data_IF_120720167080
#
_entry.id   IF_120720167080
#
_cell.length_a   1.000
_cell.length_b   1.000
_cell.length_c   1.000
_cell.angle_alpha   90.00
_cell.angle_beta   90.00
_cell.angle_gamma   90.00
#
_symmetry.space_group_name_H-M   'P 1'
#
loop_
_entity.id
_entity.type
_entity.pdbx_description
1 polymer ?
#
# COMPACT_ATOMS: atom_id res chain seq x y z
N UNK A 1 -3.73 20.48 -57.53
CA UNK A 1 -2.64 19.26 -56.75
C UNK A 1 -3.77 19.50 -55.40
N UNK A 2 -4.30 18.23 -54.92
CA UNK A 2 -4.82 17.76 -54.18
C UNK A 2 -4.48 16.83 -53.16
N UNK A 3 -3.86 17.06 -52.36
CA UNK A 3 -3.27 15.73 -51.19
C UNK A 3 -3.88 14.93 -50.63
N UNK A 4 -4.72 13.73 -50.41
CA UNK A 4 -5.57 13.20 -49.50
C UNK A 4 -4.84 12.95 -48.43
N UNK A 5 -5.36 13.82 -46.94
CA UNK A 5 -4.96 13.13 -45.85
C UNK A 5 -6.31 11.79 -45.28
N UNK A 6 -5.20 10.84 -45.23
CA UNK A 6 -6.24 9.49 -44.78
C UNK A 6 -5.45 9.46 -43.41
N UNK A 7 -6.86 9.83 -42.75
CA UNK A 7 -6.83 9.65 -40.83
C UNK A 7 -7.49 8.31 -40.85
N UNK A 8 -6.18 7.16 -40.51
CA UNK A 8 -6.36 6.00 -39.70
C UNK A 8 -6.46 6.29 -38.52
N UNK A 9 -7.90 5.82 -37.97
CA UNK A 9 -8.35 6.10 -36.40
C UNK A 9 -8.11 4.60 -36.21
N UNK A 10 -6.92 4.52 -35.39
CA UNK A 10 -6.88 2.98 -34.73
C UNK A 10 -7.80 3.14 -33.22
N UNK A 11 -9.12 2.78 -33.46
CA UNK A 11 -9.91 2.76 -32.38
C UNK A 11 -8.97 1.07 -31.68
N UNK A 12 -8.45 1.48 -30.83
CA UNK A 12 -7.81 0.14 -30.00
C UNK A 12 -9.02 -0.06 -28.79
N UNK A 13 -9.90 -1.12 -28.62
CA UNK A 13 -10.83 -1.56 -28.19
C UNK A 13 -9.80 -1.82 -26.69
N UNK A 14 -10.57 -0.99 -26.31
CA UNK A 14 -10.29 -1.17 -24.56
C UNK A 14 -11.31 -2.52 -23.74
N UNK A 15 -10.46 -3.21 -23.90
CA UNK A 15 -11.83 -4.97 -23.25
C UNK A 15 -11.56 -4.26 -21.45
N UNK A 16 -12.92 -4.17 -21.45
CA UNK A 16 -13.04 -3.77 -20.01
C UNK A 16 -13.81 -5.20 -19.61
N UNK A 17 -12.71 -5.76 -18.66
CA UNK A 17 -12.71 -6.56 -18.34
C UNK A 17 -13.71 -6.53 -17.32
N UNK A 18 -15.05 -7.17 -17.98
CA UNK A 18 -16.05 -7.28 -16.99
C UNK A 18 -15.99 -8.60 -15.33
N UNK A 19 -16.20 -7.79 -14.30
CA UNK A 19 -16.41 -8.75 -13.54
C UNK A 19 -17.00 -9.84 -13.70
N UNK A 20 -16.64 -10.55 -13.38
CA UNK A 20 -17.60 -12.15 -13.47
C UNK A 20 -18.31 -11.79 -12.76
N UNK A 21 -19.76 -12.20 -13.12
CA UNK A 21 -21.39 -12.57 -12.29
C UNK A 21 -20.82 -13.32 -11.36
N UNK A 22 -20.65 -12.21 -10.01
CA UNK A 22 -20.47 -13.23 -8.41
C UNK A 22 -21.32 -13.70 -8.22
N UNK A 23 -22.08 -15.01 -7.93
CA UNK A 23 -23.06 -15.82 -7.49
C UNK A 23 -23.57 -15.40 -6.28
N UNK A 24 -24.31 -14.51 -5.71
CA UNK A 24 -24.82 -14.37 -4.44
C UNK A 24 -25.33 -15.19 -3.69
N UNK A 25 -25.84 -16.19 -3.73
CA UNK A 25 -25.94 -17.50 -3.02
C UNK A 25 -24.61 -18.39 -2.67
N UNK A 26 -23.41 -17.51 -2.91
CA UNK A 26 -21.93 -18.50 -2.75
C UNK A 26 -22.05 -17.72 -1.27
N UNK A 27 -22.81 -16.81 -0.47
CA UNK A 27 -22.81 -16.68 1.02
C UNK A 27 -23.64 -17.60 1.86
N UNK A 28 -24.65 -18.63 1.03
CA UNK A 28 -25.07 -19.35 1.39
C UNK A 28 -24.77 -20.59 2.12
N UNK A 29 -23.41 -20.55 1.30
CA UNK A 29 -22.44 -21.90 1.54
C UNK A 29 -21.39 -21.75 2.39
N UNK A 30 -21.02 -20.21 2.47
CA UNK A 30 -19.61 -19.78 3.19
C UNK A 30 -19.96 -18.85 4.29
N UNK A 31 -19.76 -19.68 5.99
CA UNK A 31 -19.84 -18.67 7.07
C UNK A 31 -19.36 -17.28 6.84
N UNK A 32 -20.27 -16.36 7.40
CA UNK A 32 -20.07 -15.13 7.99
C UNK A 32 -18.52 -14.98 8.06
N UNK A 33 -17.92 -14.01 7.96
CA UNK A 33 -16.68 -13.21 8.08
C UNK A 33 -15.30 -14.03 7.64
N UNK A 34 -16.03 -15.32 7.17
CA UNK A 34 -14.72 -15.80 6.52
C UNK A 34 -14.49 -15.30 5.16
N UNK A 35 -13.14 -14.91 4.93
CA UNK A 35 -12.74 -14.69 3.89
C UNK A 35 -11.81 -15.83 3.12
N UNK A 36 -12.55 -15.65 1.59
CA UNK A 36 -12.04 -16.65 0.48
C UNK A 36 -11.53 -15.97 -0.63
N UNK A 37 -10.74 -16.77 -1.62
CA UNK A 37 -10.32 -16.02 -2.75
C UNK A 37 -11.12 -16.63 -4.35
N UNK A 38 -11.61 -15.79 -4.95
CA UNK A 38 -11.95 -16.32 -6.07
C UNK A 38 -10.65 -15.94 -7.61
N UNK A 39 -11.38 -16.12 -8.74
CA UNK A 39 -10.93 -15.64 -9.96
C UNK A 39 -9.58 -15.63 -10.13
N UNK A 40 -8.77 -17.02 -9.72
CA UNK A 40 -7.36 -16.94 -9.55
C UNK A 40 -6.95 -15.76 -8.50
N UNK A 41 -6.99 -16.14 -7.64
CA UNK A 41 -7.13 -15.12 -6.44
C UNK A 41 -6.90 -13.32 -6.77
N UNK A 42 -7.75 -13.33 -8.02
CA UNK A 42 -7.51 -11.50 -7.79
C UNK A 42 -8.66 -10.92 -7.15
N UNK A 43 -9.29 -11.67 -6.36
CA UNK A 43 -10.86 -10.99 -5.75
C UNK A 43 -10.53 -11.65 -4.33
N UNK A 44 -10.40 -10.83 -3.27
CA UNK A 44 -10.78 -11.39 -1.48
C UNK A 44 -12.37 -10.94 -1.65
N UNK A 45 -12.77 -11.89 -0.96
CA UNK A 45 -14.12 -12.00 -0.65
C UNK A 45 -14.52 -11.99 0.69
N UNK A 46 -15.75 -11.77 1.41
CA UNK A 46 -16.08 -12.04 2.77
C UNK A 46 -17.88 -11.67 2.45
N UNK A 47 -18.26 -13.02 2.89
CA UNK A 47 -19.66 -12.85 3.32
C UNK A 47 -20.02 -11.88 4.64
N UNK A 48 -21.08 -11.07 4.27
CA UNK A 48 -21.31 -10.08 6.12
C UNK A 48 -22.47 -10.19 5.72
N UNK A 49 -23.17 -10.39 7.16
CA UNK A 49 -25.11 -10.03 6.80
C UNK A 49 -26.13 -10.91 5.14
N UNK A 50 -25.26 -12.17 4.96
CA UNK A 50 -25.97 -12.59 3.94
C UNK A 50 -25.25 -12.06 2.36
N UNK A 51 -25.08 -10.48 2.49
CA UNK A 51 -23.89 -10.12 1.66
C UNK A 51 -22.87 -10.36 0.54
N UNK A 52 -22.40 -10.44 -0.08
CA UNK A 52 -20.67 -11.02 -0.77
C UNK A 52 -20.23 -9.22 -0.66
N UNK A 53 -18.73 -9.16 0.05
CA UNK A 53 -18.48 -8.07 -0.04
C UNK A 53 -17.09 -8.36 -0.53
N UNK A 54 -16.10 -8.04 -1.83
CA UNK A 54 -15.14 -7.94 -2.80
C UNK A 54 -14.52 -7.17 -2.64
N UNK A 55 -13.21 -7.32 -2.89
CA UNK A 55 -12.07 -6.35 -3.31
C UNK A 55 -10.95 -6.79 -4.11
N UNK A 56 -9.94 -5.89 -5.03
CA UNK A 56 -9.02 -6.81 -5.44
C UNK A 56 -7.80 -7.18 -4.59
N UNK A 57 -7.43 -8.20 -4.98
CA UNK A 57 -6.83 -9.03 -4.34
C UNK A 57 -5.35 -9.44 -4.85
N UNK A 58 -3.77 -9.19 -4.56
CA UNK A 58 -2.76 -9.54 -4.85
C UNK A 58 -2.22 -11.01 -3.56
N UNK A 59 -1.24 -11.67 -4.26
CA UNK A 59 -0.61 -13.01 -3.50
C UNK A 59 0.51 -12.29 -2.99
N UNK A 60 0.99 -11.94 -1.63
CA UNK A 60 2.28 -11.44 -1.31
C UNK A 60 3.54 -12.28 -1.98
N UNK A 61 4.70 -11.14 -1.94
CA UNK A 61 5.96 -11.52 -2.73
C UNK A 61 6.16 -12.73 -1.96
N UNK A 62 6.93 -13.58 -3.22
CA UNK A 62 7.25 -14.99 -3.49
C UNK A 62 5.98 -16.32 -3.43
N UNK A 63 4.89 -15.72 -3.16
CA UNK A 63 3.67 -16.40 -3.37
C UNK A 63 3.30 -16.11 -4.65
N UNK A 64 1.85 -16.88 -5.20
CA UNK A 64 1.50 -17.51 -6.54
C UNK A 64 -0.07 -17.52 -6.20
N UNK A 65 -0.69 -17.60 -6.93
CA UNK A 65 -2.11 -18.04 -6.77
C UNK A 65 -2.03 -19.84 -7.42
N UNK A 66 -2.91 -20.40 -6.21
CA UNK A 66 -2.99 -21.96 -6.50
C UNK A 66 -3.86 -22.02 -5.51
N UNK A 67 -4.10 -23.75 -5.79
CA UNK A 67 -4.99 -24.53 -4.90
C UNK A 67 -4.84 -24.94 -3.54
N UNK A 68 -5.50 -24.86 -2.26
CA UNK A 68 -5.20 -25.02 -0.86
C UNK A 68 -5.51 -26.60 -1.17
N UNK A 69 -4.72 -27.05 0.32
CA UNK A 69 -5.59 -29.16 0.57
C UNK A 69 -6.83 -29.05 0.02
N UNK A 70 -7.92 -28.57 0.19
CA UNK A 70 -9.34 -28.42 -0.10
C UNK A 70 -9.86 -28.53 -1.70
N UNK A 71 -8.91 -28.19 -2.17
CA UNK A 71 -9.09 -27.45 -3.99
C UNK A 71 -9.99 -25.98 -4.43
N UNK A 72 -9.74 -24.94 -3.29
CA UNK A 72 -9.87 -23.76 -2.90
C UNK A 72 -9.10 -22.62 -3.83
N UNK A 73 -9.33 -21.62 -4.20
CA UNK A 73 -8.09 -20.75 -4.73
C UNK A 73 -8.04 -20.21 -3.50
N UNK A 74 -6.36 -20.32 -3.10
CA UNK A 74 -5.69 -19.91 -2.24
C UNK A 74 -4.22 -19.20 -2.75
N UNK A 75 -3.69 -18.26 -2.34
CA UNK A 75 -2.27 -18.33 -2.20
C UNK A 75 -1.11 -19.05 -1.37
N UNK A 76 -0.21 -19.41 -2.72
CA UNK A 76 0.91 -20.64 -2.27
C UNK A 76 2.09 -20.12 -2.33
N UNK A 77 3.41 -20.63 -1.44
CA UNK A 77 4.20 -19.97 -2.04
C UNK A 77 5.11 -20.86 -2.73
N UNK A 78 6.16 -20.10 -3.33
CA UNK A 78 6.63 -20.33 -5.06
C UNK A 78 7.66 -21.93 -4.37
N UNK A 79 8.09 -22.93 -5.14
CA UNK A 79 8.96 -23.58 -4.79
C UNK A 79 9.93 -23.39 -3.76
N UNK A 80 10.02 -23.83 -2.95
CA UNK A 80 11.38 -24.09 -2.03
C UNK A 80 11.34 -22.97 -1.02
N UNK A 81 9.96 -21.89 -1.12
CA UNK A 81 9.32 -20.97 -0.48
C UNK A 81 8.68 -21.57 0.90
N UNK A 82 8.68 -20.65 1.86
CA UNK A 82 8.15 -21.34 3.17
C UNK A 82 7.43 -20.01 3.82
N UNK A 83 6.16 -20.07 4.71
CA UNK A 83 5.40 -18.82 5.11
C UNK A 83 6.14 -18.17 6.31
N UNK A 84 6.10 -17.35 6.64
CA UNK A 84 6.18 -16.88 7.77
C UNK A 84 5.48 -17.28 8.74
N UNK A 85 5.68 -16.93 10.33
CA UNK A 85 4.65 -17.23 11.05
C UNK A 85 3.48 -16.85 11.24
N UNK A 86 3.25 -15.50 10.32
CA UNK A 86 2.05 -14.69 10.11
C UNK A 86 0.93 -15.11 9.15
N UNK A 87 1.84 -15.87 8.11
CA UNK A 87 1.46 -15.96 6.82
C UNK A 87 0.81 -14.98 6.23
N UNK A 88 1.78 -14.11 5.71
CA UNK A 88 1.56 -12.66 5.54
C UNK A 88 2.94 -12.38 4.40
N UNK A 89 3.91 -13.32 4.51
CA UNK A 89 5.05 -13.40 3.47
C UNK A 89 5.31 -14.68 3.29
N UNK A 90 5.91 -15.46 1.91
CA UNK A 90 6.92 -16.24 1.74
C UNK A 90 8.44 -15.95 1.54
N UNK A 91 8.94 -16.61 2.61
CA UNK A 91 10.36 -16.40 2.33
C UNK A 91 11.26 -18.05 1.92
N UNK A 92 12.57 -17.48 1.59
CA UNK A 92 13.26 -18.88 1.41
C UNK A 92 13.96 -19.11 2.77
N UNK A 93 13.65 -20.64 3.32
CA UNK A 93 14.39 -21.05 4.94
C UNK A 93 15.88 -21.22 4.79
N UNK A 94 16.80 -21.41 3.22
CA UNK A 94 17.64 -21.42 3.65
C UNK A 94 18.37 -20.03 3.35
N UNK A 95 17.93 -19.19 3.48
CA UNK A 95 18.32 -17.66 3.64
C UNK A 95 17.17 -16.54 4.08
N UNK A 96 16.42 -17.46 5.37
CA UNK A 96 15.59 -15.95 6.36
C UNK A 96 15.82 -15.21 6.68
N UNK A 97 14.60 -14.11 6.45
CA UNK A 97 14.35 -13.29 6.58
C UNK A 97 15.46 -12.34 7.89
N UNK A 98 16.36 -12.13 7.50
CA UNK A 98 17.34 -11.71 9.01
C UNK A 98 16.44 -11.15 10.35
N UNK A 99 16.19 -11.27 11.45
CA UNK A 99 15.63 -10.46 12.66
C UNK A 99 15.82 -9.06 11.93
N UNK A 100 14.86 -8.26 12.19
CA UNK A 100 14.85 -6.58 11.23
C UNK A 100 14.77 -6.14 13.07
N UNK A 101 16.33 -5.30 12.12
CA UNK A 101 17.09 -4.65 13.70
C UNK A 101 15.98 -3.63 14.21
N UNK A 102 15.70 -4.00 15.22
CA UNK A 102 14.39 -2.13 15.52
C UNK A 102 15.26 -1.25 15.30
N UNK A 103 16.43 -1.16 15.87
CA UNK A 103 17.57 0.13 15.67
C UNK A 103 18.40 0.22 14.17
N UNK A 104 18.16 -0.47 13.11
CA UNK A 104 18.95 -0.66 11.95
C UNK A 104 17.51 0.74 11.96
N UNK A 105 18.55 2.03 11.11
CA UNK A 105 17.79 2.99 10.29
C UNK A 105 17.23 2.40 8.51
N UNK A 106 16.16 3.07 7.96
CA UNK A 106 15.42 2.45 6.97
C UNK A 106 16.11 3.33 5.73
N UNK A 107 16.20 3.00 4.86
CA UNK A 107 16.94 3.42 3.32
C UNK A 107 15.28 3.98 2.90
N UNK A 108 15.22 5.32 2.41
CA UNK A 108 13.80 5.42 1.60
C UNK A 108 14.47 5.75 0.62
N UNK A 109 14.05 5.27 -0.29
CA UNK A 109 14.38 5.46 -1.68
C UNK A 109 13.55 6.17 -2.65
N UNK A 110 12.76 6.66 -2.47
CA UNK A 110 12.16 7.88 -2.83
C UNK A 110 12.64 9.18 -2.42
N UNK A 111 13.13 9.89 -1.25
CA UNK A 111 14.01 10.95 -1.09
C UNK A 111 15.46 11.02 -0.98
N UNK A 112 15.93 9.47 -0.85
CA UNK A 112 17.69 9.09 -0.71
C UNK A 112 17.75 8.70 0.89
N UNK A 113 17.32 9.06 1.75
CA UNK A 113 17.37 9.49 3.10
C UNK A 113 17.48 8.39 3.92
N UNK A 114 18.04 7.89 4.85
CA UNK A 114 18.11 7.55 5.51
C UNK A 114 17.54 7.64 6.98
N UNK A 115 16.44 6.88 7.38
CA UNK A 115 15.21 7.66 8.31
C UNK A 115 15.67 6.90 9.59
N UNK A 116 16.36 7.68 10.59
CA UNK A 116 16.51 7.17 11.89
C UNK A 116 14.95 6.44 12.67
N UNK A 117 15.38 4.93 13.27
CA UNK A 117 14.03 4.42 13.74
C UNK A 117 13.38 4.78 14.75
N UNK A 118 12.22 5.00 15.01
CA UNK A 118 11.96 5.89 16.18
C UNK A 118 11.28 7.27 15.88
N UNK A 119 11.96 8.18 14.47
CA UNK A 119 11.49 9.44 14.31
C UNK A 119 10.81 9.16 13.01
N UNK A 120 10.16 10.26 12.75
CA UNK A 120 9.21 10.96 11.49
C UNK A 120 9.58 11.83 10.74
N UNK A 121 9.61 11.94 9.36
CA UNK A 121 10.61 12.77 8.55
C UNK A 121 9.49 13.11 7.51
N UNK A 122 8.78 14.53 7.05
CA UNK A 122 8.17 14.86 6.20
C UNK A 122 9.14 14.93 4.39
N UNK A 123 8.64 14.10 4.07
CA UNK A 123 9.07 14.61 2.42
C UNK A 123 8.15 14.59 1.22
N UNK A 124 8.77 14.37 0.26
CA UNK A 124 8.06 15.06 -1.51
C UNK A 124 7.32 16.34 -0.82
N UNK A 125 7.43 17.44 -0.48
CA UNK A 125 7.49 18.86 -0.09
C UNK A 125 5.73 18.54 0.57
N UNK A 126 6.43 17.47 1.81
CA UNK A 126 5.81 17.95 3.14
C UNK A 126 4.70 16.63 2.96
N UNK A 127 4.49 16.16 1.47
CA UNK A 127 2.59 15.46 1.60
C UNK A 127 2.83 14.15 2.17
N UNK A 128 4.30 13.79 2.52
CA UNK A 128 4.31 12.32 3.62
C UNK A 128 4.77 12.48 4.43
N UNK A 129 4.16 11.66 5.45
CA UNK A 129 5.24 11.75 7.08
C UNK A 129 5.21 10.31 6.99
N UNK A 130 6.91 10.06 6.87
CA UNK A 130 7.15 8.68 7.00
C UNK A 130 7.98 8.67 8.33
N UNK A 131 7.84 7.51 8.73
CA UNK A 131 7.97 7.02 10.41
C UNK A 131 8.82 5.80 10.07
N UNK A 132 10.08 5.10 10.12
CA UNK A 132 10.79 4.27 10.41
C UNK A 132 10.40 3.74 11.63
N UNK A 133 10.06 2.59 11.86
CA UNK A 133 9.83 1.49 12.66
C UNK A 133 10.11 0.07 12.56
N UNK A 134 10.96 -0.99 13.16
CA UNK A 134 11.59 -1.91 13.17
C UNK A 134 12.01 -2.72 11.22
N UNK A 135 12.90 -1.24 11.02
CA UNK A 135 13.41 -1.69 10.20
C UNK A 135 11.85 -1.92 8.37
N UNK A 136 11.15 -1.13 8.98
CA UNK A 136 9.87 -0.73 7.63
C UNK A 136 9.97 0.90 7.87
N UNK A 137 9.36 1.41 6.85
CA UNK A 137 9.14 2.79 6.69
C UNK A 137 7.59 2.65 6.44
N UNK A 138 6.80 2.88 6.87
CA UNK A 138 5.25 3.81 7.36
C UNK A 138 5.17 5.35 6.46
N UNK A 139 4.25 5.14 5.86
CA UNK A 139 3.86 6.26 4.96
C UNK A 139 2.82 6.55 5.07
N UNK A 140 2.33 7.64 5.76
CA UNK A 140 1.35 8.24 5.73
C UNK A 140 0.97 9.92 5.38
N UNK A 141 0.11 9.81 4.18
CA UNK A 141 -0.50 11.25 3.66
C UNK A 141 -0.62 12.49 5.00
N UNK A 142 0.53 13.65 4.74
CA UNK A 142 0.49 14.55 5.53
C UNK A 142 -0.20 16.05 4.93
N UNK A 143 -0.84 17.07 5.75
CA UNK A 143 -1.33 18.55 5.41
C UNK A 143 -0.54 19.36 5.88
N UNK A 144 0.30 20.09 5.80
CA UNK A 144 0.73 20.96 7.07
C UNK A 144 -0.58 21.30 7.61
N UNK A 145 -0.61 22.48 8.80
CA UNK A 145 -1.70 22.93 9.75
C UNK A 145 -1.63 24.39 8.70
N UNK A 146 -3.07 24.84 8.93
CA UNK A 146 -3.39 26.04 8.58
C UNK A 146 -2.17 27.39 9.01
N UNK A 147 -2.13 28.54 8.35
CA UNK A 147 -0.60 29.55 8.32
C UNK A 147 0.62 28.85 7.94
N UNK A 148 0.68 27.40 7.24
CA UNK A 148 1.81 27.22 7.05
C UNK A 148 2.23 26.99 5.66
N UNK A 149 3.35 26.67 5.39
CA UNK A 149 3.83 26.30 4.16
C UNK A 149 5.25 25.28 4.19
N UNK A 150 5.13 24.37 3.16
CA UNK A 150 6.24 23.85 3.29
C UNK A 150 7.53 23.74 2.87
N UNK A 151 8.34 23.82 3.84
CA UNK A 151 9.95 24.68 3.34
C UNK A 151 10.96 23.30 4.69
N UNK A 152 11.97 23.99 4.79
CA UNK A 152 13.61 23.45 5.00
C UNK A 152 13.60 23.82 6.32
N UNK A 153 13.70 23.11 7.49
CA UNK A 153 14.20 23.49 8.79
C UNK A 153 15.56 22.35 8.56
N UNK A 154 16.80 22.99 8.52
CA UNK A 154 18.06 22.34 8.47
C UNK A 154 18.18 21.68 7.06
N UNK A 155 18.12 19.94 7.46
CA UNK A 155 18.47 18.93 5.91
C UNK A 155 16.77 18.67 6.09
N UNK A 156 16.06 18.90 6.90
CA UNK A 156 14.71 18.28 6.65
C UNK A 156 13.97 19.49 6.27
N UNK A 157 12.82 18.89 5.54
CA UNK A 157 10.75 19.09 5.09
C UNK A 157 10.74 19.42 6.42
N UNK A 158 9.87 20.78 6.49
CA UNK A 158 9.41 20.64 7.80
C UNK A 158 8.11 22.10 7.61
N UNK A 159 6.70 21.94 8.16
CA UNK A 159 5.81 23.02 8.09
C UNK A 159 6.25 24.09 8.76
N UNK A 160 6.78 25.29 8.25
CA UNK A 160 6.90 26.25 8.93
C UNK A 160 6.25 27.41 9.06
N UNK A 161 5.76 28.00 9.96
CA UNK A 161 4.93 29.01 9.93
C UNK A 161 5.00 30.45 9.18
N UNK A 162 4.11 30.79 8.36
CA UNK A 162 4.17 31.75 7.91
C UNK A 162 4.38 33.44 8.93
N UNK A 163 5.24 34.96 8.02
CA UNK A 163 5.81 35.07 9.07
C UNK A 163 5.69 36.28 9.72
N UNK A 164 4.09 36.12 9.70
CA UNK A 164 2.89 36.64 10.56
C UNK A 164 2.61 35.68 12.05
N UNK A 165 3.08 34.54 12.12
CA UNK A 165 2.82 33.75 12.93
C UNK A 165 3.74 32.97 13.43
N UNK A 166 3.20 32.21 14.84
CA UNK A 166 4.43 31.27 15.88
C UNK A 166 3.76 29.93 15.74
N UNK A 167 4.95 29.13 16.11
CA UNK A 167 3.97 28.28 16.93
C UNK A 167 3.72 28.35 18.07
N UNK A 168 2.46 27.62 18.37
CA UNK A 168 2.04 27.09 19.87
C UNK A 168 2.72 26.47 20.96
N UNK A 169 2.39 26.64 21.68
CA UNK A 169 3.66 25.97 23.40
C UNK A 169 3.62 24.34 22.78
N UNK A 170 2.70 23.49 22.32
CA UNK A 170 3.00 22.16 21.63
C UNK A 170 3.55 22.22 20.81
N UNK A 171 3.25 23.38 19.72
CA UNK A 171 4.08 22.91 18.24
C UNK A 171 3.21 21.99 16.94
N UNK A 172 1.67 22.55 17.46
CA UNK A 172 0.83 21.55 16.53
C UNK A 172 0.08 22.81 15.91
N UNK A 173 0.02 24.23 16.05
CA UNK A 173 -0.33 25.39 15.23
C UNK A 173 0.13 26.76 15.66
N UNK A 174 0.08 27.47 14.00
CA UNK A 174 0.91 28.77 13.91
C UNK A 174 -0.20 29.94 14.40
N UNK A 175 0.30 30.59 15.48
CA UNK A 175 -0.81 31.41 16.07
C UNK A 175 -0.70 33.07 15.96
N UNK A 176 -1.10 33.93 15.62
CA UNK A 176 -0.68 35.43 15.75
C UNK A 176 0.34 35.73 16.36
N UNK A 177 1.65 36.35 15.70
CA UNK A 177 2.15 36.55 16.90
C UNK A 177 2.18 37.73 18.15
#
# INVERSE_FOLDING_TARGET
MIKSFVLLALVGTLALATPLPRDPKVCLKIPAFVSFLTDNCTFKNVCINGQLISQPYECAENSRCGLDANGNPDCICQPGMQWNTQRTACFDPKNPPKPRDPNAPCPDKDSGLMLTPGYSQLTNGCKYLKLCLNGEIHTQCHTCPENTFCGTEGKYEACICEGKFKWDANKKNCIAK
#
